data_IF_077269540044
#
_entry.id   IF_077269540044
#
_cell.length_a   1.000
_cell.length_b   1.000
_cell.length_c   1.000
_cell.angle_alpha   90.00
_cell.angle_beta   90.00
_cell.angle_gamma   90.00
#
_symmetry.space_group_name_H-M   'P 1'
#
loop_
_entity.id
_entity.type
_entity.pdbx_description
1 polymer ?
#
# COMPACT_ATOMS: atom_id res chain seq x y z
N UNK A 1 -17.28 -9.78 12.65
CA UNK A 1 -18.11 -8.83 11.47
C UNK A 1 -16.76 -8.29 10.89
N UNK A 2 -16.31 -7.59 9.98
CA UNK A 2 -15.41 -7.15 9.73
C UNK A 2 -16.66 -5.32 9.33
N UNK A 3 -15.67 -4.43 9.87
CA UNK A 3 -16.49 -3.22 9.48
C UNK A 3 -15.77 -2.82 8.42
N UNK A 4 -15.88 -1.44 8.30
CA UNK A 4 -15.39 -0.84 6.92
C UNK A 4 -14.09 -0.37 6.70
N UNK A 5 -13.93 -0.24 8.46
CA UNK A 5 -12.17 0.99 8.92
C UNK A 5 -11.26 -0.42 8.94
N UNK A 6 -11.83 -1.28 9.22
CA UNK A 6 -11.04 -2.79 9.33
C UNK A 6 -10.32 -3.16 7.97
N UNK A 7 -11.24 -3.35 7.48
CA UNK A 7 -10.59 -3.47 5.68
C UNK A 7 -9.85 -2.37 5.17
N UNK A 8 -10.17 -1.13 5.34
CA UNK A 8 -9.42 0.05 4.67
C UNK A 8 -7.88 -0.07 5.49
N UNK A 9 -7.74 -0.53 6.64
CA UNK A 9 -6.59 -0.78 7.72
C UNK A 9 -6.15 -1.83 6.87
N UNK A 10 -6.39 -2.84 6.57
CA UNK A 10 -5.76 -3.75 6.42
C UNK A 10 -5.01 -3.65 5.10
N UNK A 11 -6.07 -3.00 4.08
CA UNK A 11 -5.34 -2.94 3.00
C UNK A 11 -4.72 -2.11 2.75
N UNK A 12 -4.26 -0.88 3.51
CA UNK A 12 -3.47 0.11 3.72
C UNK A 12 -2.15 -0.48 3.98
N UNK A 13 -2.20 -1.48 5.29
CA UNK A 13 -1.01 -1.90 5.77
C UNK A 13 -0.40 -2.67 4.64
N UNK A 14 -1.42 -3.43 3.77
CA UNK A 14 -0.77 -4.58 2.92
C UNK A 14 0.01 -3.83 1.49
N UNK A 15 -0.89 -2.93 1.16
CA UNK A 15 -0.07 -2.05 0.31
C UNK A 15 1.44 -1.40 0.80
N UNK A 16 1.20 -0.64 1.97
CA UNK A 16 2.92 -0.40 2.35
C UNK A 16 4.04 -1.20 2.63
N UNK A 17 3.23 -2.74 3.07
CA UNK A 17 4.12 -3.50 2.95
C UNK A 17 4.24 -4.04 1.59
N UNK A 18 4.08 -4.01 0.41
CA UNK A 18 4.43 -4.39 -1.35
C UNK A 18 5.39 -3.19 -1.61
N UNK A 19 4.76 -1.87 -1.00
CA UNK A 19 5.75 -1.11 -1.38
C UNK A 19 7.46 -1.30 -0.65
N UNK A 20 7.30 -1.53 0.37
CA UNK A 20 8.34 -1.41 1.19
C UNK A 20 9.66 -2.65 0.37
N UNK A 21 8.56 -3.95 0.02
CA UNK A 21 9.06 -4.97 -0.62
C UNK A 21 9.62 -4.88 -2.10
N UNK A 22 8.90 -4.18 -2.92
CA UNK A 22 9.41 -3.41 -3.94
C UNK A 22 10.94 -2.77 -3.68
N UNK A 23 10.64 -1.62 -2.82
CA UNK A 23 11.68 -0.51 -2.72
C UNK A 23 12.93 -1.08 -2.14
N UNK A 24 13.07 -2.68 -1.72
CA UNK A 24 14.00 -3.58 -0.83
C UNK A 24 14.59 -4.39 -1.48
N UNK A 25 13.91 -4.20 -3.28
CA UNK A 25 14.65 -4.83 -4.20
C UNK A 25 14.84 -4.41 -5.17
N UNK A 26 14.92 -2.98 -4.99
CA UNK A 26 15.53 -2.22 -6.06
C UNK A 26 14.49 -1.75 -7.14
N UNK A 27 12.82 -2.38 -7.06
CA UNK A 27 12.18 -1.53 -8.30
C UNK A 27 11.34 -0.83 -7.12
N UNK A 28 12.31 0.67 -7.61
CA UNK A 28 11.33 1.27 -7.50
C UNK A 28 10.38 2.08 -8.46
N UNK A 29 10.35 1.78 -9.86
CA UNK A 29 9.39 1.92 -10.44
C UNK A 29 8.31 1.96 -10.25
N UNK A 30 8.05 0.19 -10.04
CA UNK A 30 6.77 -0.55 -9.51
C UNK A 30 6.59 0.22 -8.02
N UNK A 31 7.30 0.44 -7.33
CA UNK A 31 6.92 0.81 -6.58
C UNK A 31 6.33 2.41 -5.88
N UNK A 32 6.66 2.92 -7.07
CA UNK A 32 6.39 4.53 -7.33
C UNK A 32 5.14 4.21 -7.75
N UNK A 33 5.07 3.53 -8.87
CA UNK A 33 3.36 2.72 -9.18
C UNK A 33 2.45 2.68 -8.50
N UNK A 34 2.49 1.55 -7.70
CA UNK A 34 1.85 1.05 -6.66
C UNK A 34 1.50 2.20 -5.85
N UNK A 35 2.13 3.44 -5.01
CA UNK A 35 1.95 4.26 -3.83
C UNK A 35 1.22 5.03 -5.17
N UNK A 36 1.09 5.85 -6.21
CA UNK A 36 0.58 6.36 -6.82
C UNK A 36 -1.01 5.90 -7.26
N UNK A 37 -0.91 4.62 -7.18
CA UNK A 37 -2.60 3.99 -7.90
C UNK A 37 -3.36 4.24 -6.48
N UNK A 38 -2.33 3.21 -5.50
CA UNK A 38 -3.18 3.56 -4.05
C UNK A 38 -3.11 4.56 -2.76
N UNK A 39 -2.84 6.07 -2.73
CA UNK A 39 -2.36 6.98 -2.63
C UNK A 39 -3.37 7.71 -1.96
N UNK A 40 -4.86 7.09 -1.73
CA UNK A 40 -6.03 7.34 -1.53
C UNK A 40 -6.33 5.93 -0.18
N UNK A 41 -5.67 5.16 -0.31
CA UNK A 41 -5.50 4.16 0.91
C UNK A 41 -4.39 4.95 1.92
N UNK A 42 -3.22 5.33 1.48
CA UNK A 42 -1.93 4.98 2.43
C UNK A 42 -1.94 6.71 3.02
N UNK A 43 -2.66 7.74 2.37
CA UNK A 43 -2.60 9.31 2.93
C UNK A 43 -4.06 9.87 2.87
N UNK A 44 -4.03 9.35 4.43
CA UNK A 44 -5.44 9.81 4.81
C UNK A 44 -4.94 10.89 6.15
#
# INVERSE_FOLDING_TARGET
MTNKQQRDEYKRKKILWIIKDLRSKGVHNSADKVEETYKRYITL
#
